data_IF_883849151361
#
_entry.id   IF_883849151361
#
_cell.length_a   1.000
_cell.length_b   1.000
_cell.length_c   1.000
_cell.angle_alpha   90.00
_cell.angle_beta   90.00
_cell.angle_gamma   90.00
#
_symmetry.space_group_name_H-M   'P 1'
#
loop_
_entity.id
_entity.type
_entity.pdbx_description
1 polymer ?
#
# COMPACT_ATOMS: atom_id res chain seq x y z
N UNK A 6 15.05 -12.08 -5.84
CA UNK A 6 14.97 -10.65 -5.56
C UNK A 6 14.67 -10.43 -4.09
N UNK A 7 15.35 -9.46 -3.45
CA UNK A 7 15.13 -9.27 -2.00
C UNK A 7 13.74 -8.76 -1.67
N UNK A 8 13.30 -7.70 -2.35
CA UNK A 8 11.98 -7.13 -2.06
C UNK A 8 10.86 -8.09 -2.41
N UNK A 9 11.12 -9.09 -3.25
CA UNK A 9 10.12 -10.13 -3.48
C UNK A 9 9.83 -10.88 -2.20
N UNK A 10 10.85 -11.04 -1.34
CA UNK A 10 10.61 -11.60 -0.02
C UNK A 10 9.75 -10.66 0.82
N UNK A 11 9.95 -9.35 0.64
CA UNK A 11 9.16 -8.37 1.36
C UNK A 11 7.71 -8.41 0.87
N UNK A 12 7.52 -8.66 -0.43
CA UNK A 12 6.19 -8.81 -0.97
C UNK A 12 5.54 -10.10 -0.48
N UNK A 13 6.28 -11.21 -0.52
CA UNK A 13 5.75 -12.46 0.02
C UNK A 13 5.32 -12.29 1.46
N UNK A 14 6.00 -11.41 2.21
CA UNK A 14 5.59 -11.14 3.58
C UNK A 14 4.32 -10.30 3.61
N UNK A 15 4.16 -9.37 2.66
CA UNK A 15 2.94 -8.57 2.62
C UNK A 15 1.72 -9.44 2.35
N UNK A 16 1.86 -10.50 1.55
CA UNK A 16 0.74 -11.41 1.34
C UNK A 16 0.49 -12.28 2.57
N UNK A 17 1.53 -12.64 3.30
CA UNK A 17 1.33 -13.52 4.45
C UNK A 17 0.67 -12.75 5.59
N UNK A 18 0.99 -11.47 5.76
CA UNK A 18 0.35 -10.66 6.78
C UNK A 18 -1.15 -10.55 6.54
N UNK A 19 -1.57 -10.60 5.29
CA UNK A 19 -2.99 -10.55 4.96
C UNK A 19 -3.69 -11.87 5.25
N UNK A 20 -2.95 -12.97 5.37
CA UNK A 20 -3.53 -14.22 5.81
C UNK A 20 -3.65 -14.31 7.31
N UNK A 21 -3.42 -13.21 8.02
CA UNK A 21 -3.49 -13.23 9.48
C UNK A 21 -4.95 -12.99 9.86
N UNK A 22 -5.50 -13.94 10.60
CA UNK A 22 -6.85 -13.81 11.12
C UNK A 22 -6.81 -13.13 12.49
N UNK A 23 -7.97 -12.68 12.93
CA UNK A 23 -8.09 -12.15 14.28
C UNK A 23 -7.88 -13.24 15.32
N UNK A 24 -7.79 -14.51 14.91
CA UNK A 24 -7.56 -15.61 15.82
C UNK A 24 -6.24 -16.30 15.51
N UNK A 25 -5.21 -15.52 15.21
CA UNK A 25 -3.87 -16.05 14.96
C UNK A 25 -3.16 -16.20 16.29
N UNK A 26 -2.91 -17.44 16.70
CA UNK A 26 -2.21 -17.73 17.94
C UNK A 26 -0.70 -17.51 17.76
N UNK A 27 0.04 -17.72 18.86
CA UNK A 27 1.49 -17.57 18.81
C UNK A 27 2.12 -18.61 17.89
N UNK A 28 1.44 -19.75 17.69
CA UNK A 28 1.95 -20.76 16.78
C UNK A 28 1.98 -20.26 15.34
N UNK A 29 1.03 -19.42 14.96
CA UNK A 29 1.01 -18.90 13.59
C UNK A 29 2.08 -17.82 13.41
N UNK A 30 2.28 -16.98 14.41
CA UNK A 30 3.31 -15.94 14.33
C UNK A 30 4.72 -16.53 14.34
N UNK A 31 4.93 -17.63 15.08
CA UNK A 31 6.23 -18.28 15.06
C UNK A 31 6.52 -18.85 13.67
N UNK A 32 5.51 -19.42 13.02
CA UNK A 32 5.69 -19.89 11.64
C UNK A 32 5.91 -18.72 10.69
N UNK A 33 5.35 -17.55 11.02
CA UNK A 33 5.58 -16.37 10.19
C UNK A 33 7.02 -15.89 10.28
N UNK A 34 7.58 -15.89 11.49
CA UNK A 34 8.96 -15.42 11.64
C UNK A 34 9.95 -16.44 11.11
N UNK A 35 9.68 -17.73 11.33
CA UNK A 35 10.56 -18.77 10.83
C UNK A 35 10.61 -18.77 9.30
N UNK A 36 9.60 -18.20 8.64
CA UNK A 36 9.57 -18.19 7.20
C UNK A 36 10.37 -17.04 6.60
N UNK A 37 10.58 -15.96 7.35
CA UNK A 37 11.28 -14.80 6.83
C UNK A 37 12.49 -14.36 7.64
N UNK A 38 12.66 -14.85 8.86
CA UNK A 38 13.75 -14.42 9.73
C UNK A 38 14.64 -15.60 10.08
N UNK A 39 15.95 -15.36 10.04
CA UNK A 39 16.92 -16.37 10.45
C UNK A 39 16.80 -16.62 11.96
N UNK A 40 17.35 -17.76 12.38
CA UNK A 40 17.29 -18.13 13.79
C UNK A 40 18.03 -17.15 14.68
N UNK A 41 18.92 -16.33 14.12
CA UNK A 41 19.66 -15.34 14.87
C UNK A 41 19.26 -13.92 14.47
N UNK A 42 18.03 -13.75 13.99
CA UNK A 42 17.60 -12.44 13.52
C UNK A 42 17.40 -11.49 14.69
N UNK A 43 17.61 -10.20 14.42
CA UNK A 43 17.39 -9.15 15.40
C UNK A 43 16.60 -8.02 14.74
N UNK A 44 15.73 -7.39 15.52
CA UNK A 44 14.87 -6.32 15.04
C UNK A 44 15.13 -5.08 15.88
N UNK A 45 15.39 -3.95 15.21
CA UNK A 45 15.74 -2.71 15.87
C UNK A 45 14.79 -1.62 15.41
N UNK A 46 14.27 -0.84 16.36
CA UNK A 46 13.41 0.30 16.07
C UNK A 46 13.98 1.54 16.76
N UNK A 47 14.11 2.62 16.00
CA UNK A 47 14.65 3.88 16.51
C UNK A 47 13.60 4.97 16.32
N UNK A 48 13.36 5.74 17.38
CA UNK A 48 12.39 6.82 17.31
C UNK A 48 12.85 7.94 18.22
N UNK A 49 12.10 9.06 18.21
CA UNK A 49 12.34 10.22 19.08
C UNK A 49 10.99 10.56 19.73
N UNK A 50 10.68 9.89 20.84
CA UNK A 50 9.42 10.14 21.52
C UNK A 50 9.55 11.39 22.37
N UNK A 51 9.88 11.26 23.65
CA UNK A 51 9.89 12.43 24.53
C UNK A 51 10.87 12.40 25.69
N UNK A 52 11.27 11.23 26.16
CA UNK A 52 12.27 11.19 27.23
C UNK A 52 13.68 11.37 26.70
N UNK A 53 13.85 11.29 25.39
CA UNK A 53 15.10 11.48 24.71
C UNK A 53 15.16 10.46 23.60
N UNK A 54 16.04 10.64 22.62
CA UNK A 54 16.06 9.68 21.50
C UNK A 54 16.38 8.30 22.04
N UNK A 55 15.61 7.32 21.58
CA UNK A 55 15.72 5.96 22.10
C UNK A 55 16.03 4.97 20.98
N UNK A 56 16.42 3.78 21.41
CA UNK A 56 16.68 2.69 20.47
C UNK A 56 16.48 1.36 21.20
N UNK A 57 15.64 0.50 20.63
CA UNK A 57 15.31 -0.80 21.18
C UNK A 57 15.76 -1.90 20.23
N UNK A 58 16.05 -3.07 20.77
CA UNK A 58 16.45 -4.21 19.96
C UNK A 58 15.93 -5.49 20.60
N UNK A 59 15.29 -6.33 19.78
CA UNK A 59 14.76 -7.61 20.21
C UNK A 59 15.41 -8.72 19.41
N UNK A 60 15.27 -9.95 19.92
CA UNK A 60 15.90 -11.12 19.33
C UNK A 60 14.91 -11.99 18.59
N UNK A 61 15.42 -13.15 18.14
CA UNK A 61 14.62 -13.98 17.26
C UNK A 61 13.33 -14.44 17.95
N UNK A 62 13.42 -14.88 19.20
CA UNK A 62 12.23 -15.37 19.91
C UNK A 62 11.29 -14.25 20.30
N UNK A 63 11.74 -13.00 20.26
CA UNK A 63 10.91 -11.85 20.59
C UNK A 63 10.31 -11.18 19.35
N UNK A 64 10.68 -11.65 18.16
CA UNK A 64 10.20 -11.06 16.91
C UNK A 64 8.75 -11.47 16.65
N UNK A 65 8.40 -12.76 16.74
CA UNK A 65 6.99 -13.13 16.48
C UNK A 65 6.03 -12.40 17.38
N UNK A 66 6.44 -12.05 18.60
CA UNK A 66 5.61 -11.28 19.51
C UNK A 66 5.54 -9.81 19.12
N UNK A 67 6.54 -9.31 18.38
CA UNK A 67 6.51 -7.92 17.97
C UNK A 67 5.45 -7.66 16.91
N UNK A 68 5.41 -8.48 15.87
CA UNK A 68 4.37 -8.35 14.86
C UNK A 68 3.01 -8.74 15.39
N UNK A 69 2.96 -9.52 16.48
CA UNK A 69 1.68 -9.85 17.09
C UNK A 69 1.09 -8.64 17.81
N UNK A 70 1.94 -7.82 18.45
CA UNK A 70 1.43 -6.69 19.23
C UNK A 70 0.88 -5.56 18.37
N UNK A 71 1.33 -5.44 17.12
CA UNK A 71 0.86 -4.34 16.28
C UNK A 71 -0.63 -4.54 15.97
N UNK A 72 -1.06 -5.79 15.81
CA UNK A 72 -2.46 -6.10 15.56
C UNK A 72 -3.31 -6.09 16.82
N UNK A 73 -2.70 -6.04 18.01
CA UNK A 73 -3.44 -6.10 19.27
C UNK A 73 -3.91 -4.71 19.69
N UNK A 74 -4.75 -4.11 18.83
CA UNK A 74 -5.33 -2.83 19.13
C UNK A 74 -6.36 -2.35 18.13
N UNK A 75 -7.07 -3.29 17.52
CA UNK A 75 -8.02 -2.96 16.48
C UNK A 75 -7.44 -2.86 15.08
N UNK A 76 -6.15 -3.15 14.92
CA UNK A 76 -5.52 -3.10 13.60
C UNK A 76 -5.93 -4.33 12.81
N UNK A 77 -6.40 -4.12 11.59
CA UNK A 77 -6.88 -5.22 10.75
C UNK A 77 -5.89 -5.63 9.67
N UNK A 78 -5.00 -4.74 9.26
CA UNK A 78 -4.07 -5.03 8.17
C UNK A 78 -2.76 -4.32 8.43
N UNK A 79 -1.69 -4.88 7.87
CA UNK A 79 -0.35 -4.32 8.00
C UNK A 79 0.42 -4.67 6.74
N UNK A 80 0.95 -3.66 6.05
CA UNK A 80 1.77 -3.89 4.88
C UNK A 80 2.83 -2.80 4.83
N UNK A 81 3.89 -3.07 4.07
CA UNK A 81 5.02 -2.16 3.94
C UNK A 81 5.10 -1.67 2.51
N UNK A 82 5.20 -0.36 2.34
CA UNK A 82 5.37 0.28 1.05
C UNK A 82 6.82 0.75 0.98
N UNK A 83 7.52 0.32 -0.06
CA UNK A 83 8.95 0.61 -0.22
C UNK A 83 9.17 1.50 -1.43
N UNK A 84 9.25 2.80 -1.20
CA UNK A 84 9.56 3.76 -2.26
C UNK A 84 11.06 3.97 -2.34
N UNK A 85 11.61 3.83 -3.54
CA UNK A 85 13.02 4.10 -3.81
C UNK A 85 13.93 3.35 -2.82
N UNK A 86 13.92 2.03 -2.97
CA UNK A 86 14.73 1.17 -2.13
C UNK A 86 16.09 0.95 -2.79
N UNK A 87 17.15 1.25 -2.07
CA UNK A 87 18.51 1.11 -2.58
C UNK A 87 19.08 -0.21 -2.05
N UNK A 88 19.39 -1.13 -2.96
CA UNK A 88 19.98 -2.38 -2.52
C UNK A 88 21.49 -2.28 -2.53
N UNK A 89 22.12 -3.31 -1.98
CA UNK A 89 23.58 -3.41 -1.93
C UNK A 89 23.91 -4.81 -1.44
N UNK A 90 24.58 -5.57 -2.29
CA UNK A 90 24.89 -6.98 -2.10
C UNK A 90 26.27 -7.14 -1.49
N UNK A 91 26.51 -8.31 -0.93
CA UNK A 91 27.85 -8.69 -0.53
C UNK A 91 28.03 -10.15 -0.93
N UNK A 92 29.14 -10.74 -0.52
CA UNK A 92 29.40 -12.13 -0.87
C UNK A 92 28.41 -13.06 -0.19
N UNK A 93 28.05 -12.75 1.06
CA UNK A 93 27.14 -13.59 1.82
C UNK A 93 26.09 -12.75 2.55
N UNK A 94 25.80 -11.56 2.05
CA UNK A 94 24.82 -10.69 2.67
C UNK A 94 24.20 -9.78 1.62
N UNK A 95 22.91 -9.48 1.81
CA UNK A 95 22.17 -8.57 0.95
C UNK A 95 21.57 -7.48 1.82
N UNK A 96 21.94 -6.24 1.55
CA UNK A 96 21.43 -5.10 2.32
C UNK A 96 20.43 -4.34 1.44
N UNK A 97 19.26 -4.04 2.01
CA UNK A 97 18.21 -3.30 1.34
C UNK A 97 18.02 -2.02 2.12
N UNK A 98 18.38 -0.89 1.52
CA UNK A 98 18.29 0.42 2.15
C UNK A 98 17.16 1.19 1.49
N UNK A 99 16.05 1.33 2.22
CA UNK A 99 14.88 2.05 1.73
C UNK A 99 14.66 3.28 2.60
N UNK A 100 14.91 4.46 2.03
CA UNK A 100 14.75 5.69 2.78
C UNK A 100 13.31 6.19 2.81
N UNK A 101 12.46 5.70 1.91
CA UNK A 101 11.04 6.06 1.86
C UNK A 101 10.22 4.80 2.09
N UNK A 102 10.18 4.34 3.33
CA UNK A 102 9.34 3.21 3.72
C UNK A 102 8.20 3.72 4.60
N UNK A 103 7.05 3.07 4.47
CA UNK A 103 5.84 3.46 5.22
C UNK A 103 5.20 2.21 5.79
N UNK A 104 5.25 2.06 7.11
CA UNK A 104 4.52 1.00 7.80
C UNK A 104 3.06 1.42 7.94
N UNK A 105 2.19 0.78 7.15
CA UNK A 105 0.78 1.14 7.11
C UNK A 105 -0.01 0.13 7.94
N UNK A 106 -0.76 0.62 8.91
CA UNK A 106 -1.66 -0.19 9.72
C UNK A 106 -3.06 0.38 9.57
N UNK A 107 -4.00 -0.46 9.12
CA UNK A 107 -5.38 -0.03 8.91
C UNK A 107 -6.17 -0.49 10.14
N UNK A 108 -6.79 0.45 10.84
CA UNK A 108 -7.55 0.10 12.02
C UNK A 108 -9.00 -0.23 11.66
N UNK A 109 -9.76 -0.69 12.66
CA UNK A 109 -11.15 -1.05 12.43
C UNK A 109 -12.11 -0.14 13.17
N UNK A 110 -13.23 -0.70 13.65
CA UNK A 110 -14.18 0.12 14.39
C UNK A 110 -13.51 0.66 15.66
N UNK A 111 -13.93 1.83 16.13
CA UNK A 111 -15.02 2.65 15.59
C UNK A 111 -14.62 3.55 14.43
N UNK A 112 -13.41 4.10 14.43
CA UNK A 112 -12.94 4.96 13.35
C UNK A 112 -11.86 4.19 12.60
N UNK A 113 -12.16 3.84 11.35
CA UNK A 113 -11.23 3.11 10.50
C UNK A 113 -10.02 3.97 10.14
N UNK A 114 -9.24 4.35 11.15
CA UNK A 114 -8.10 5.23 10.92
C UNK A 114 -6.97 4.47 10.24
N UNK A 115 -6.39 5.08 9.22
CA UNK A 115 -5.22 4.55 8.53
C UNK A 115 -3.99 5.34 8.98
N UNK A 116 -2.97 4.63 9.43
CA UNK A 116 -1.76 5.24 9.96
C UNK A 116 -0.60 4.90 9.03
N UNK A 117 0.08 5.93 8.54
CA UNK A 117 1.23 5.78 7.66
C UNK A 117 2.48 6.16 8.44
N UNK A 118 3.15 5.15 8.99
CA UNK A 118 4.38 5.34 9.77
C UNK A 118 5.56 5.36 8.81
N UNK A 119 6.07 6.56 8.50
CA UNK A 119 7.11 6.70 7.50
C UNK A 119 8.48 6.79 8.18
N UNK A 120 9.49 6.29 7.49
CA UNK A 120 10.85 6.34 8.00
C UNK A 120 11.76 5.47 7.15
N UNK A 121 13.01 5.40 7.59
CA UNK A 121 14.03 4.63 6.89
C UNK A 121 14.09 3.21 7.44
N UNK A 122 14.15 2.24 6.54
CA UNK A 122 14.18 0.83 6.88
C UNK A 122 15.41 0.20 6.23
N UNK A 123 16.20 -0.49 7.04
CA UNK A 123 17.38 -1.20 6.57
C UNK A 123 17.20 -2.68 6.87
N UNK A 124 17.52 -3.52 5.90
CA UNK A 124 17.38 -4.96 6.04
C UNK A 124 18.63 -5.64 5.49
N UNK A 125 19.21 -6.55 6.29
CA UNK A 125 20.34 -7.36 5.86
C UNK A 125 19.81 -8.77 5.61
N UNK A 126 19.85 -9.19 4.35
CA UNK A 126 19.38 -10.50 3.94
C UNK A 126 20.54 -11.49 3.77
N UNK A 127 20.27 -12.75 4.09
CA UNK A 127 21.22 -13.82 3.86
C UNK A 127 21.20 -14.22 2.39
N UNK A 128 22.37 -14.53 1.84
CA UNK A 128 22.51 -14.90 0.44
C UNK A 128 22.29 -16.38 0.20
N UNK A 129 21.28 -16.96 0.86
CA UNK A 129 20.93 -18.37 0.71
C UNK A 129 19.63 -18.50 -0.09
N UNK A 130 19.09 -19.72 -0.13
CA UNK A 130 17.82 -19.97 -0.81
C UNK A 130 16.65 -19.54 0.04
N UNK A 131 16.78 -19.66 1.36
CA UNK A 131 15.77 -19.14 2.27
C UNK A 131 15.75 -17.63 2.26
N UNK A 132 16.90 -16.99 2.11
CA UNK A 132 17.04 -15.54 2.02
C UNK A 132 16.16 -14.86 3.06
N UNK A 133 16.45 -15.17 4.32
CA UNK A 133 15.70 -14.66 5.46
C UNK A 133 16.41 -13.46 6.08
N UNK A 134 15.63 -12.65 6.79
CA UNK A 134 16.13 -11.41 7.36
C UNK A 134 17.03 -11.73 8.54
N UNK A 135 18.21 -11.13 8.57
CA UNK A 135 19.08 -11.26 9.73
C UNK A 135 19.09 -10.01 10.60
N UNK A 136 18.88 -8.84 10.02
CA UNK A 136 18.85 -7.58 10.75
C UNK A 136 17.70 -6.71 10.22
N UNK A 137 16.88 -6.20 11.13
CA UNK A 137 15.75 -5.34 10.81
C UNK A 137 15.91 -4.03 11.59
N UNK A 138 16.26 -2.95 10.88
CA UNK A 138 16.39 -1.63 11.48
C UNK A 138 15.40 -0.70 10.79
N UNK A 139 14.48 -0.14 11.57
CA UNK A 139 13.48 0.80 11.04
C UNK A 139 13.60 2.09 11.84
N UNK A 140 14.19 3.13 11.25
CA UNK A 140 14.27 4.43 11.88
C UNK A 140 13.04 5.24 11.53
N UNK A 141 12.33 5.73 12.54
CA UNK A 141 11.09 6.45 12.36
C UNK A 141 11.37 7.95 12.38
N UNK A 142 10.84 8.65 11.38
CA UNK A 142 10.94 10.10 11.25
C UNK A 142 9.62 10.78 11.59
N UNK A 143 8.52 10.25 11.04
CA UNK A 143 7.21 10.85 11.18
C UNK A 143 6.15 9.78 11.03
N UNK A 144 4.90 10.17 11.22
CA UNK A 144 3.75 9.31 11.02
C UNK A 144 2.60 10.17 10.52
N UNK A 145 1.93 9.70 9.47
CA UNK A 145 0.80 10.40 8.89
C UNK A 145 -0.45 9.57 9.18
N UNK A 146 -1.48 10.23 9.72
CA UNK A 146 -2.73 9.58 10.06
C UNK A 146 -3.85 10.11 9.18
N UNK A 147 -4.66 9.21 8.64
CA UNK A 147 -5.75 9.54 7.75
C UNK A 147 -7.06 8.91 8.21
N UNK A 148 -8.14 9.65 8.08
CA UNK A 148 -9.47 9.22 8.50
C UNK A 148 -10.34 9.13 7.26
N UNK A 149 -11.10 8.05 7.06
CA UNK A 149 -11.99 7.99 5.89
C UNK A 149 -13.03 9.09 5.92
N UNK A 150 -13.33 9.64 4.73
CA UNK A 150 -14.32 10.71 4.64
C UNK A 150 -15.70 10.26 5.10
N UNK A 151 -16.00 8.96 5.08
CA UNK A 151 -17.28 8.49 5.59
C UNK A 151 -17.40 8.74 7.08
N UNK A 152 -16.32 8.53 7.83
CA UNK A 152 -16.34 8.75 9.27
C UNK A 152 -16.56 10.23 9.58
N UNK A 153 -16.01 11.12 8.76
CA UNK A 153 -16.21 12.54 9.03
C UNK A 153 -17.65 12.97 8.78
N UNK A 154 -18.45 12.13 8.15
CA UNK A 154 -19.86 12.46 7.88
C UNK A 154 -20.76 11.96 9.00
N UNK A 155 -20.73 10.66 9.28
CA UNK A 155 -21.54 10.12 10.37
C UNK A 155 -21.00 10.56 11.73
N UNK A 156 -19.74 10.25 12.03
CA UNK A 156 -19.12 10.76 13.24
C UNK A 156 -18.66 12.20 13.02
N UNK A 157 -18.59 12.95 14.11
CA UNK A 157 -18.17 14.35 14.05
C UNK A 157 -19.25 15.22 13.43
N UNK A 158 -19.94 14.70 12.41
CA UNK A 158 -20.88 15.53 11.68
C UNK A 158 -20.12 16.72 11.12
N UNK A 159 -20.06 17.80 11.88
CA UNK A 159 -19.20 18.92 11.54
C UNK A 159 -18.37 19.38 12.73
N UNK A 160 -18.87 20.28 13.60
CA UNK A 160 -17.95 20.91 14.55
C UNK A 160 -17.64 20.10 15.80
N UNK A 161 -18.42 19.08 16.13
CA UNK A 161 -18.27 18.43 17.43
C UNK A 161 -17.34 17.22 17.40
N UNK A 162 -17.03 16.72 18.60
CA UNK A 162 -16.19 15.55 18.87
C UNK A 162 -15.01 15.53 17.89
N UNK A 163 -14.53 16.72 17.53
CA UNK A 163 -13.32 16.87 16.72
C UNK A 163 -12.05 16.63 17.51
N UNK A 164 -12.10 16.66 18.84
CA UNK A 164 -10.90 16.39 19.62
C UNK A 164 -10.50 14.92 19.48
N UNK A 165 -11.47 14.02 19.34
CA UNK A 165 -11.12 12.65 19.02
C UNK A 165 -10.61 12.55 17.58
N UNK A 166 -11.15 13.37 16.68
CA UNK A 166 -10.68 13.40 15.30
C UNK A 166 -9.53 14.37 15.05
N UNK A 167 -9.11 15.15 16.03
CA UNK A 167 -7.93 15.98 15.88
C UNK A 167 -6.77 15.52 16.75
N UNK A 168 -7.00 14.55 17.63
CA UNK A 168 -5.95 13.95 18.42
C UNK A 168 -5.61 12.57 17.90
N UNK A 169 -4.31 12.28 17.86
CA UNK A 169 -3.82 11.05 17.27
C UNK A 169 -4.09 9.87 18.20
N UNK A 170 -4.23 8.69 17.61
CA UNK A 170 -4.50 7.47 18.38
C UNK A 170 -3.21 6.71 18.62
N UNK A 171 -2.24 6.87 17.72
CA UNK A 171 -0.96 6.20 17.83
C UNK A 171 0.10 7.17 18.35
N UNK A 172 1.29 6.64 18.63
CA UNK A 172 2.41 7.40 19.13
C UNK A 172 3.63 7.18 18.25
N UNK A 173 4.00 8.19 17.48
CA UNK A 173 5.17 8.12 16.59
C UNK A 173 5.03 6.93 15.64
N UNK A 174 3.80 6.68 15.20
CA UNK A 174 3.50 5.62 14.26
C UNK A 174 3.03 4.33 14.93
N UNK A 175 3.67 3.96 16.03
CA UNK A 175 3.35 2.73 16.75
C UNK A 175 2.26 2.98 17.80
N UNK A 176 1.37 2.00 17.96
CA UNK A 176 0.21 2.14 18.83
C UNK A 176 0.63 2.13 20.30
N UNK A 177 -0.36 2.32 21.18
CA UNK A 177 -0.17 2.30 22.63
C UNK A 177 -0.11 0.88 23.21
N UNK A 178 -0.04 -0.15 22.37
CA UNK A 178 0.09 -1.53 22.82
C UNK A 178 1.46 -2.11 22.53
N UNK A 179 2.30 -1.40 21.77
CA UNK A 179 3.61 -1.87 21.39
C UNK A 179 4.74 -1.09 22.07
N UNK A 180 4.46 -0.34 23.14
CA UNK A 180 5.51 0.35 23.88
C UNK A 180 5.80 -0.24 25.26
N UNK A 181 4.77 -0.63 26.01
CA UNK A 181 5.02 -1.29 27.29
C UNK A 181 5.67 -2.65 27.08
N UNK A 182 5.43 -3.28 25.92
CA UNK A 182 6.06 -4.56 25.64
C UNK A 182 7.52 -4.38 25.24
N UNK A 183 7.85 -3.26 24.60
CA UNK A 183 9.22 -2.98 24.17
C UNK A 183 10.10 -2.72 25.39
N UNK B 4 9.67 -19.87 -13.27
CA UNK B 4 9.49 -20.21 -11.87
C UNK B 4 9.35 -18.94 -11.03
N UNK B 5 8.19 -18.29 -11.13
CA UNK B 5 7.95 -17.05 -10.39
C UNK B 5 6.44 -16.81 -10.38
N UNK B 6 5.95 -16.25 -9.27
CA UNK B 6 4.53 -16.01 -9.07
C UNK B 6 4.07 -14.79 -9.87
N UNK B 7 2.87 -14.85 -10.45
CA UNK B 7 2.44 -13.73 -11.30
C UNK B 7 2.21 -12.43 -10.55
N UNK B 8 1.53 -12.47 -9.40
CA UNK B 8 1.22 -11.23 -8.68
C UNK B 8 2.47 -10.45 -8.29
N UNK B 9 3.64 -11.08 -8.35
CA UNK B 9 4.89 -10.35 -8.16
C UNK B 9 5.08 -9.27 -9.22
N UNK B 10 4.52 -9.48 -10.42
CA UNK B 10 4.55 -8.43 -11.45
C UNK B 10 3.84 -7.17 -10.99
N UNK B 11 2.78 -7.29 -10.20
CA UNK B 11 2.12 -6.10 -9.68
C UNK B 11 3.03 -5.33 -8.73
N UNK B 12 3.85 -6.03 -7.96
CA UNK B 12 4.81 -5.33 -7.12
C UNK B 12 5.89 -4.68 -7.97
N UNK B 13 6.45 -5.43 -8.93
CA UNK B 13 7.41 -4.85 -9.86
C UNK B 13 6.83 -3.66 -10.60
N UNK B 14 5.52 -3.68 -10.88
CA UNK B 14 4.86 -2.52 -11.48
C UNK B 14 4.70 -1.40 -10.46
N UNK B 15 4.36 -1.75 -9.22
CA UNK B 15 4.23 -0.75 -8.17
C UNK B 15 5.56 -0.08 -7.90
N UNK B 16 6.67 -0.78 -8.14
CA UNK B 16 7.98 -0.23 -7.86
C UNK B 16 8.32 0.90 -8.82
N UNK B 17 7.94 0.75 -10.09
CA UNK B 17 8.24 1.77 -11.09
C UNK B 17 7.29 2.95 -11.04
N UNK B 18 6.03 2.72 -10.66
CA UNK B 18 5.08 3.82 -10.58
C UNK B 18 5.54 4.88 -9.60
N UNK B 19 6.17 4.47 -8.50
CA UNK B 19 6.73 5.42 -7.55
C UNK B 19 8.11 5.93 -7.97
N UNK B 20 8.79 5.19 -8.85
CA UNK B 20 10.06 5.63 -9.46
C UNK B 20 9.83 6.55 -10.65
N UNK B 21 8.82 7.43 -10.57
CA UNK B 21 8.42 8.32 -11.65
C UNK B 21 8.75 9.77 -11.33
N UNK B 22 9.28 10.50 -12.32
CA UNK B 22 9.57 11.91 -12.15
C UNK B 22 8.32 12.77 -12.36
N UNK B 23 8.41 14.03 -11.93
CA UNK B 23 7.28 14.95 -12.06
C UNK B 23 6.99 15.35 -13.50
N UNK B 24 7.94 15.17 -14.41
CA UNK B 24 7.76 15.52 -15.81
C UNK B 24 8.02 14.32 -16.72
N UNK B 25 7.27 13.24 -16.50
CA UNK B 25 7.48 12.01 -17.24
C UNK B 25 6.92 12.15 -18.66
N UNK B 26 7.81 12.06 -19.65
CA UNK B 26 7.35 12.10 -21.03
C UNK B 26 6.65 10.80 -21.39
N UNK B 27 6.01 10.79 -22.55
CA UNK B 27 5.30 9.60 -22.99
C UNK B 27 6.25 8.47 -23.38
N UNK B 28 7.49 8.78 -23.75
CA UNK B 28 8.43 7.72 -24.08
C UNK B 28 8.73 6.85 -22.88
N UNK B 29 8.73 7.43 -21.68
CA UNK B 29 8.97 6.65 -20.47
C UNK B 29 7.75 5.79 -20.14
N UNK B 30 6.55 6.32 -20.34
CA UNK B 30 5.35 5.52 -20.12
C UNK B 30 5.23 4.41 -21.15
N UNK B 31 5.66 4.66 -22.39
CA UNK B 31 5.65 3.61 -23.40
C UNK B 31 6.62 2.49 -23.04
N UNK B 32 7.79 2.85 -22.51
CA UNK B 32 8.72 1.83 -22.04
C UNK B 32 8.16 1.09 -20.83
N UNK B 33 7.34 1.78 -20.03
CA UNK B 33 6.69 1.12 -18.91
C UNK B 33 5.63 0.14 -19.39
N UNK B 34 4.90 0.49 -20.45
CA UNK B 34 3.83 -0.38 -20.94
C UNK B 34 4.37 -1.59 -21.67
N UNK B 35 5.36 -1.41 -22.54
CA UNK B 35 5.94 -2.54 -23.26
C UNK B 35 6.64 -3.52 -22.32
N UNK B 36 7.00 -3.06 -21.12
CA UNK B 36 7.72 -3.89 -20.16
C UNK B 36 6.79 -4.78 -19.34
N UNK B 37 5.52 -4.42 -19.22
CA UNK B 37 4.54 -5.16 -18.46
C UNK B 37 3.35 -5.64 -19.26
N UNK B 38 3.13 -5.10 -20.47
CA UNK B 38 1.98 -5.43 -21.29
C UNK B 38 2.43 -5.98 -22.63
N UNK B 39 1.71 -7.00 -23.11
CA UNK B 39 1.96 -7.51 -24.45
C UNK B 39 1.62 -6.44 -25.49
N UNK B 40 2.17 -6.62 -26.69
CA UNK B 40 1.93 -5.66 -27.76
C UNK B 40 0.46 -5.64 -28.17
N UNK B 41 -0.30 -6.67 -27.83
CA UNK B 41 -1.73 -6.75 -28.13
C UNK B 41 -2.57 -6.72 -26.86
N UNK B 42 -2.05 -6.08 -25.81
CA UNK B 42 -2.75 -6.04 -24.53
C UNK B 42 -4.01 -5.18 -24.60
N UNK B 43 -4.96 -5.48 -23.72
CA UNK B 43 -6.18 -4.71 -23.59
C UNK B 43 -6.43 -4.41 -22.13
N UNK B 44 -6.95 -3.19 -21.87
CA UNK B 44 -7.25 -2.74 -20.52
C UNK B 44 -8.73 -2.39 -20.43
N UNK B 45 -9.40 -2.93 -19.42
CA UNK B 45 -10.84 -2.78 -19.26
C UNK B 45 -11.17 -2.26 -17.88
N UNK B 46 -12.09 -1.30 -17.81
CA UNK B 46 -12.60 -0.77 -16.56
C UNK B 46 -14.12 -0.94 -16.57
N UNK B 47 -14.65 -1.58 -15.54
CA UNK B 47 -16.08 -1.82 -15.41
C UNK B 47 -16.58 -1.25 -14.10
N UNK B 48 -17.65 -0.47 -14.17
CA UNK B 48 -18.27 0.11 -12.99
C UNK B 48 -19.75 0.30 -13.25
N UNK B 49 -20.47 0.70 -12.20
CA UNK B 49 -21.91 0.97 -12.27
C UNK B 49 -22.11 2.36 -11.71
N UNK B 50 -21.83 3.37 -12.54
CA UNK B 50 -22.01 4.76 -12.16
C UNK B 50 -23.44 5.17 -12.43
N UNK B 51 -23.72 5.76 -13.60
CA UNK B 51 -25.01 6.37 -13.93
C UNK B 51 -26.17 5.59 -13.30
N UNK B 52 -27.09 5.11 -14.13
CA UNK B 52 -28.12 4.18 -13.70
C UNK B 52 -27.74 2.72 -13.96
N UNK B 53 -26.68 2.46 -14.77
CA UNK B 53 -26.31 1.11 -15.15
C UNK B 53 -24.84 0.91 -15.51
N UNK B 54 -24.49 -0.32 -15.92
CA UNK B 54 -23.07 -0.66 -16.11
C UNK B 54 -22.37 0.16 -17.19
N UNK B 55 -21.14 0.56 -16.88
CA UNK B 55 -20.27 1.27 -17.81
C UNK B 55 -18.95 0.52 -17.88
N UNK B 56 -18.70 -0.12 -19.03
CA UNK B 56 -17.50 -0.91 -19.28
C UNK B 56 -16.71 -0.21 -20.38
N UNK B 57 -15.44 0.09 -20.10
CA UNK B 57 -14.57 0.72 -21.07
C UNK B 57 -13.41 -0.22 -21.39
N UNK B 58 -12.88 -0.12 -22.61
CA UNK B 58 -11.75 -0.95 -23.02
C UNK B 58 -10.86 -0.18 -23.98
N UNK B 59 -9.57 -0.16 -23.68
CA UNK B 59 -8.56 0.47 -24.53
C UNK B 59 -7.51 -0.58 -24.89
N UNK B 60 -6.70 -0.26 -25.89
CA UNK B 60 -5.70 -1.17 -26.41
C UNK B 60 -4.30 -0.80 -25.97
N UNK B 61 -3.33 -1.55 -26.51
CA UNK B 61 -1.95 -1.44 -26.06
C UNK B 61 -1.41 -0.03 -26.25
N UNK B 62 -1.77 0.63 -27.36
CA UNK B 62 -1.19 1.94 -27.65
C UNK B 62 -1.74 3.03 -26.74
N UNK B 63 -2.88 2.82 -26.10
CA UNK B 63 -3.49 3.82 -25.23
C UNK B 63 -3.31 3.50 -23.75
N UNK B 64 -2.67 2.38 -23.42
CA UNK B 64 -2.50 1.96 -22.03
C UNK B 64 -1.54 2.90 -21.31
N UNK B 65 -0.34 3.18 -21.85
CA UNK B 65 0.54 4.12 -21.14
C UNK B 65 -0.07 5.48 -20.95
N UNK B 66 -0.96 5.91 -21.85
CA UNK B 66 -1.62 7.20 -21.69
C UNK B 66 -2.68 7.16 -20.61
N UNK B 67 -3.21 5.99 -20.29
CA UNK B 67 -4.18 5.89 -19.20
C UNK B 67 -3.50 6.17 -17.86
N UNK B 68 -2.32 5.58 -17.64
CA UNK B 68 -1.59 5.84 -16.42
C UNK B 68 -1.05 7.27 -16.34
N UNK B 69 -0.90 7.93 -17.49
CA UNK B 69 -0.48 9.33 -17.47
C UNK B 69 -1.58 10.22 -16.92
N UNK B 70 -2.83 9.86 -17.18
CA UNK B 70 -3.96 10.67 -16.72
C UNK B 70 -4.12 10.61 -15.21
N UNK B 71 -3.62 9.55 -14.57
CA UNK B 71 -3.79 9.41 -13.13
C UNK B 71 -2.98 10.46 -12.39
N UNK B 72 -1.75 10.73 -12.84
CA UNK B 72 -0.88 11.67 -12.15
C UNK B 72 -1.15 13.13 -12.53
N UNK B 73 -1.88 13.38 -13.61
CA UNK B 73 -2.14 14.73 -14.06
C UNK B 73 -3.39 15.34 -13.40
N UNK B 74 -3.89 14.72 -12.33
CA UNK B 74 -5.00 15.28 -11.59
C UNK B 74 -4.56 15.73 -10.21
N UNK B 75 -3.29 16.12 -10.09
CA UNK B 75 -2.71 16.45 -8.81
C UNK B 75 -2.22 15.25 -8.03
N UNK B 76 -2.30 14.06 -8.59
CA UNK B 76 -1.87 12.84 -7.91
C UNK B 76 -0.36 12.74 -7.95
N UNK B 77 0.23 12.45 -6.78
CA UNK B 77 1.67 12.32 -6.66
C UNK B 77 2.14 10.88 -6.61
N UNK B 78 1.27 9.94 -6.24
CA UNK B 78 1.66 8.54 -6.10
C UNK B 78 0.50 7.63 -6.49
N UNK B 79 0.84 6.43 -6.96
CA UNK B 79 -0.15 5.44 -7.36
C UNK B 79 0.42 4.05 -7.19
N UNK B 80 -0.28 3.21 -6.43
CA UNK B 80 0.10 1.80 -6.25
C UNK B 80 -1.14 0.96 -6.05
N UNK B 81 -0.99 -0.34 -6.31
CA UNK B 81 -2.08 -1.31 -6.24
C UNK B 81 -1.83 -2.33 -5.13
N UNK B 82 -2.86 -2.58 -4.33
CA UNK B 82 -2.84 -3.60 -3.29
C UNK B 82 -3.69 -4.78 -3.75
N UNK B 83 -3.09 -5.97 -3.78
CA UNK B 83 -3.78 -7.20 -4.17
C UNK B 83 -3.79 -8.12 -2.95
N UNK B 84 -4.83 -8.01 -2.14
CA UNK B 84 -5.04 -8.89 -0.99
C UNK B 84 -5.96 -10.03 -1.40
N UNK B 85 -5.58 -11.26 -1.04
CA UNK B 85 -6.34 -12.47 -1.36
C UNK B 85 -6.50 -12.60 -2.89
N UNK B 86 -5.35 -12.81 -3.52
CA UNK B 86 -5.28 -12.96 -4.97
C UNK B 86 -5.33 -14.44 -5.34
N UNK B 87 -6.27 -14.79 -6.21
CA UNK B 87 -6.37 -16.15 -6.73
C UNK B 87 -5.80 -16.17 -8.15
N UNK B 88 -4.73 -16.93 -8.32
CA UNK B 88 -4.02 -17.08 -9.59
C UNK B 88 -4.62 -18.27 -10.33
N UNK B 89 -4.09 -18.55 -11.52
CA UNK B 89 -4.58 -19.69 -12.29
C UNK B 89 -3.68 -19.99 -13.47
N UNK B 90 -3.08 -21.17 -13.50
CA UNK B 90 -2.13 -21.54 -14.54
C UNK B 90 -2.85 -22.34 -15.62
N UNK B 91 -2.40 -22.17 -16.86
CA UNK B 91 -2.90 -22.94 -18.00
C UNK B 91 -1.73 -23.20 -18.94
N UNK B 92 -2.03 -23.68 -20.15
CA UNK B 92 -0.95 -23.98 -21.09
C UNK B 92 -0.23 -22.71 -21.56
N UNK B 93 -0.99 -21.65 -21.89
CA UNK B 93 -0.39 -20.44 -22.42
C UNK B 93 -1.02 -19.19 -21.82
N UNK B 94 -1.57 -19.30 -20.61
CA UNK B 94 -2.21 -18.16 -19.97
C UNK B 94 -2.13 -18.29 -18.46
N UNK B 95 -1.93 -17.17 -17.78
CA UNK B 95 -1.93 -17.10 -16.32
C UNK B 95 -2.88 -15.98 -15.94
N UNK B 96 -3.98 -16.32 -15.27
CA UNK B 96 -5.00 -15.35 -14.85
C UNK B 96 -4.95 -15.15 -13.35
N UNK B 97 -5.00 -13.89 -12.93
CA UNK B 97 -4.96 -13.49 -11.53
C UNK B 97 -6.28 -12.82 -11.19
N UNK B 98 -7.06 -13.44 -10.32
CA UNK B 98 -8.36 -12.92 -9.90
C UNK B 98 -8.25 -12.43 -8.46
N UNK B 99 -8.21 -11.12 -8.27
CA UNK B 99 -8.19 -10.49 -6.95
C UNK B 99 -9.47 -9.69 -6.81
N UNK B 100 -10.40 -10.21 -6.02
CA UNK B 100 -11.67 -9.54 -5.81
C UNK B 100 -11.58 -8.43 -4.79
N UNK B 101 -10.51 -8.42 -3.99
CA UNK B 101 -10.29 -7.39 -2.98
C UNK B 101 -9.03 -6.63 -3.34
N UNK B 102 -9.13 -5.76 -4.35
CA UNK B 102 -8.03 -4.89 -4.75
C UNK B 102 -8.37 -3.42 -4.49
N UNK B 103 -7.33 -2.64 -4.21
CA UNK B 103 -7.47 -1.23 -3.91
C UNK B 103 -6.46 -0.43 -4.71
N UNK B 104 -6.95 0.34 -5.69
CA UNK B 104 -6.12 1.30 -6.42
C UNK B 104 -5.97 2.53 -5.53
N UNK B 105 -4.77 2.73 -5.00
CA UNK B 105 -4.50 3.82 -4.06
C UNK B 105 -3.80 4.92 -4.83
N UNK B 106 -4.39 6.12 -4.82
CA UNK B 106 -3.81 7.30 -5.46
C UNK B 106 -3.69 8.40 -4.42
N UNK B 107 -2.48 8.91 -4.24
CA UNK B 107 -2.21 10.01 -3.31
C UNK B 107 -2.12 11.32 -4.07
N UNK B 108 -2.95 12.29 -3.67
CA UNK B 108 -2.95 13.61 -4.26
C UNK B 108 -1.92 14.49 -3.55
N UNK B 109 -1.80 15.72 -4.05
CA UNK B 109 -0.85 16.67 -3.49
C UNK B 109 -1.55 17.81 -2.79
N UNK B 110 -1.00 19.01 -2.92
CA UNK B 110 -1.58 20.17 -2.28
C UNK B 110 -2.99 20.40 -2.80
N UNK B 111 -3.86 21.08 -2.03
CA UNK B 111 -3.66 21.62 -0.68
C UNK B 111 -4.06 20.63 0.44
N UNK B 112 -4.84 19.60 0.15
CA UNK B 112 -5.38 18.72 1.19
C UNK B 112 -4.69 17.36 1.32
N UNK B 113 -4.01 16.88 0.27
CA UNK B 113 -3.29 15.62 0.30
C UNK B 113 -4.21 14.44 0.61
N UNK B 114 -5.23 14.28 -0.23
CA UNK B 114 -6.21 13.22 -0.06
C UNK B 114 -5.70 11.92 -0.66
N UNK B 115 -5.96 10.81 0.04
CA UNK B 115 -5.68 9.47 -0.46
C UNK B 115 -6.97 8.85 -0.96
N UNK B 116 -6.96 8.35 -2.20
CA UNK B 116 -8.14 7.77 -2.82
C UNK B 116 -7.88 6.27 -2.98
N UNK B 117 -8.78 5.47 -2.40
CA UNK B 117 -8.68 4.01 -2.46
C UNK B 117 -9.81 3.53 -3.37
N UNK B 118 -9.51 3.32 -4.65
CA UNK B 118 -10.48 2.82 -5.61
C UNK B 118 -10.49 1.30 -5.52
N UNK B 119 -11.48 0.77 -4.80
CA UNK B 119 -11.58 -0.64 -4.47
C UNK B 119 -12.50 -1.36 -5.44
N UNK B 120 -12.20 -2.61 -5.70
CA UNK B 120 -13.00 -3.40 -6.62
C UNK B 120 -12.32 -4.71 -6.97
N UNK B 121 -12.93 -5.40 -7.93
CA UNK B 121 -12.44 -6.68 -8.41
C UNK B 121 -11.47 -6.47 -9.56
N UNK B 122 -10.34 -7.17 -9.53
CA UNK B 122 -9.30 -7.04 -10.55
C UNK B 122 -8.97 -8.40 -11.13
N UNK B 123 -9.02 -8.51 -12.47
CA UNK B 123 -8.63 -9.71 -13.19
C UNK B 123 -7.53 -9.34 -14.17
N UNK B 124 -6.48 -10.16 -14.23
CA UNK B 124 -5.35 -9.92 -15.12
C UNK B 124 -4.97 -11.24 -15.77
N UNK B 125 -4.81 -11.24 -17.10
CA UNK B 125 -4.35 -12.41 -17.83
C UNK B 125 -2.90 -12.20 -18.25
N UNK B 126 -2.01 -13.03 -17.72
CA UNK B 126 -0.59 -12.97 -18.00
C UNK B 126 -0.23 -14.03 -19.02
N UNK B 127 0.76 -13.74 -19.87
CA UNK B 127 1.25 -14.72 -20.81
C UNK B 127 2.17 -15.71 -20.11
N UNK B 128 2.05 -16.99 -20.46
CA UNK B 128 2.86 -18.03 -19.83
C UNK B 128 4.19 -18.22 -20.54
N UNK B 129 4.85 -17.15 -20.94
CA UNK B 129 6.17 -17.21 -21.55
C UNK B 129 7.20 -16.73 -20.52
N UNK B 130 8.42 -16.52 -20.98
CA UNK B 130 9.51 -16.12 -20.09
C UNK B 130 9.53 -14.62 -19.80
N UNK B 131 8.37 -13.95 -19.88
CA UNK B 131 8.30 -12.55 -19.45
C UNK B 131 7.10 -12.29 -18.56
N UNK B 132 6.02 -13.06 -18.75
CA UNK B 132 4.79 -12.88 -18.00
C UNK B 132 4.30 -11.44 -18.06
N UNK B 133 4.03 -10.98 -19.28
CA UNK B 133 3.49 -9.65 -19.52
C UNK B 133 1.97 -9.75 -19.64
N UNK B 134 1.30 -8.64 -19.33
CA UNK B 134 -0.16 -8.64 -19.23
C UNK B 134 -0.77 -8.67 -20.62
N UNK B 135 -1.75 -9.55 -20.80
CA UNK B 135 -2.55 -9.61 -22.02
C UNK B 135 -3.93 -9.00 -21.86
N UNK B 136 -4.54 -9.10 -20.69
CA UNK B 136 -5.85 -8.50 -20.45
C UNK B 136 -5.87 -7.92 -19.05
N UNK B 137 -6.33 -6.67 -18.94
CA UNK B 137 -6.45 -5.97 -17.67
C UNK B 137 -7.91 -5.56 -17.52
N UNK B 138 -8.64 -6.24 -16.65
CA UNK B 138 -10.03 -5.91 -16.38
C UNK B 138 -10.17 -5.57 -14.90
N UNK B 139 -10.58 -4.34 -14.62
CA UNK B 139 -10.74 -3.83 -13.26
C UNK B 139 -12.19 -3.37 -13.08
N UNK B 140 -12.97 -4.20 -12.39
CA UNK B 140 -14.34 -3.86 -12.03
C UNK B 140 -14.33 -3.15 -10.68
N UNK B 141 -14.92 -1.96 -10.65
CA UNK B 141 -14.90 -1.09 -9.47
C UNK B 141 -16.19 -1.28 -8.71
N UNK B 142 -16.08 -1.50 -7.39
CA UNK B 142 -17.25 -1.63 -6.53
C UNK B 142 -17.48 -0.43 -5.62
N UNK B 143 -16.43 0.10 -4.99
CA UNK B 143 -16.58 1.19 -4.04
C UNK B 143 -15.32 2.04 -4.12
N UNK B 144 -15.33 3.19 -3.42
CA UNK B 144 -14.14 4.01 -3.32
C UNK B 144 -14.20 4.80 -2.02
N UNK B 145 -13.10 4.78 -1.26
CA UNK B 145 -12.98 5.53 -0.01
C UNK B 145 -11.91 6.60 -0.13
N UNK B 146 -12.23 7.80 0.37
CA UNK B 146 -11.28 8.90 0.43
C UNK B 146 -10.87 9.12 1.88
N UNK B 147 -9.59 9.36 2.11
CA UNK B 147 -9.06 9.55 3.46
C UNK B 147 -8.37 10.90 3.52
N UNK B 148 -8.57 11.63 4.60
CA UNK B 148 -8.07 12.98 4.79
C UNK B 148 -7.08 12.97 5.94
N UNK B 149 -5.91 13.59 5.82
CA UNK B 149 -4.97 13.63 6.95
C UNK B 149 -5.57 14.37 8.13
N UNK B 150 -5.31 13.83 9.34
CA UNK B 150 -5.78 14.48 10.55
C UNK B 150 -5.14 15.86 10.72
N UNK B 151 -3.98 16.09 10.11
CA UNK B 151 -3.35 17.41 10.18
C UNK B 151 -4.22 18.45 9.50
N UNK B 152 -4.80 18.11 8.35
CA UNK B 152 -5.69 19.05 7.67
C UNK B 152 -6.92 19.30 8.54
N UNK B 153 -7.41 18.25 9.20
CA UNK B 153 -8.51 18.37 10.14
C UNK B 153 -8.12 19.06 11.44
N UNK B 154 -6.83 19.31 11.66
CA UNK B 154 -6.37 19.97 12.87
C UNK B 154 -6.30 21.49 12.68
N UNK B 155 -5.52 21.93 11.71
CA UNK B 155 -5.44 23.36 11.42
C UNK B 155 -6.73 23.85 10.80
N UNK B 156 -7.22 23.18 9.75
CA UNK B 156 -8.53 23.49 9.19
C UNK B 156 -9.63 22.84 10.01
N UNK B 157 -9.39 22.63 11.31
CA UNK B 157 -10.40 22.00 12.16
C UNK B 157 -11.60 22.91 12.35
N UNK B 158 -11.35 24.20 12.52
CA UNK B 158 -12.41 25.15 12.80
C UNK B 158 -13.24 25.32 11.53
N UNK B 159 -14.36 26.01 11.66
CA UNK B 159 -15.14 26.40 10.49
C UNK B 159 -15.73 25.15 9.85
N UNK B 160 -17.03 24.88 10.05
CA UNK B 160 -17.59 23.59 9.60
C UNK B 160 -17.72 23.46 8.10
N UNK B 161 -17.45 24.53 7.33
CA UNK B 161 -17.68 24.45 5.89
C UNK B 161 -16.54 23.70 5.21
N UNK B 162 -15.33 23.76 5.75
CA UNK B 162 -14.29 22.86 5.27
C UNK B 162 -14.57 21.46 5.79
N UNK B 163 -15.17 21.36 6.97
CA UNK B 163 -15.56 20.05 7.48
C UNK B 163 -16.70 19.47 6.66
N UNK B 164 -17.47 20.33 5.97
CA UNK B 164 -18.46 19.86 5.00
C UNK B 164 -17.81 19.49 3.68
N UNK B 165 -16.79 20.25 3.25
CA UNK B 165 -16.01 19.87 2.07
C UNK B 165 -15.14 18.66 2.36
N UNK B 166 -14.73 18.46 3.62
CA UNK B 166 -14.00 17.29 4.03
C UNK B 166 -14.91 16.07 4.16
N UNK B 167 -16.21 16.25 3.91
CA UNK B 167 -17.17 15.16 3.78
C UNK B 167 -17.69 15.01 2.35
N UNK B 168 -17.35 15.96 1.46
CA UNK B 168 -17.68 15.88 0.05
C UNK B 168 -16.45 15.44 -0.71
N UNK B 169 -16.62 14.43 -1.57
CA UNK B 169 -15.50 13.79 -2.23
C UNK B 169 -15.02 14.60 -3.43
N UNK B 170 -13.74 14.40 -3.78
CA UNK B 170 -13.11 15.12 -4.87
C UNK B 170 -13.14 14.27 -6.13
N UNK B 171 -13.21 12.96 -5.98
CA UNK B 171 -13.23 12.04 -7.10
C UNK B 171 -14.64 11.51 -7.36
N UNK B 172 -14.79 10.80 -8.48
CA UNK B 172 -16.08 10.23 -8.87
C UNK B 172 -15.86 8.73 -9.13
N UNK B 173 -16.37 7.91 -8.21
CA UNK B 173 -16.24 6.45 -8.28
C UNK B 173 -14.78 6.02 -8.33
N UNK B 174 -13.92 6.72 -7.60
CA UNK B 174 -12.52 6.38 -7.49
C UNK B 174 -11.57 7.09 -8.43
N UNK B 175 -11.96 7.25 -9.70
CA UNK B 175 -11.11 7.89 -10.69
C UNK B 175 -11.34 9.40 -10.65
N UNK B 176 -10.24 10.14 -10.81
CA UNK B 176 -10.27 11.58 -10.64
C UNK B 176 -11.06 12.22 -11.79
N UNK B 177 -11.19 13.54 -11.72
CA UNK B 177 -11.89 14.31 -12.74
C UNK B 177 -11.07 14.52 -14.00
N UNK B 178 -9.92 13.85 -14.12
CA UNK B 178 -9.08 13.98 -15.30
C UNK B 178 -8.92 12.69 -16.10
N UNK B 179 -9.28 11.53 -15.54
CA UNK B 179 -9.11 10.25 -16.20
C UNK B 179 -10.44 9.64 -16.64
N UNK B 180 -11.51 10.43 -16.62
CA UNK B 180 -12.82 10.02 -17.12
C UNK B 180 -13.20 10.74 -18.39
N UNK B 181 -12.81 12.01 -18.54
CA UNK B 181 -13.01 12.71 -19.80
C UNK B 181 -12.20 12.05 -20.92
N UNK B 182 -11.05 11.46 -20.56
CA UNK B 182 -10.25 10.69 -21.51
C UNK B 182 -10.82 9.30 -21.77
N UNK B 183 -11.47 8.71 -20.77
CA UNK B 183 -12.07 7.40 -20.97
C UNK B 183 -13.31 7.49 -21.87
N UNK B 184 -14.20 8.43 -21.59
CA UNK B 184 -15.44 8.57 -22.34
C UNK B 184 -15.17 8.84 -23.82
#
# INVERSE_FOLDING_TARGET
TPYMVQPEYRIYEMNKRLQSRTEDSDNLWWDAFATEFFEDDATLTLSFCLEDGPKRYTIGRTQIPRYFSTVFEGGVTDLYYILKHSKESYHNSSITVDCDQCAMVTQHGKPMFTKVCTEGRLILEFTFDDLMRIKTWHFTIRQYRELVPRSILAMHAQDPQVLDQLSKNITRMGLTNFTLNYLR
TPYMVQPEYRIYEMNKRLQSRTEDSDNLWWDAFATEFFEDDATLTLSFCLEDGPKRYTIGRTQIPRYFSTVFEGGVTDLYYILKHSKESYHNSSITVDCDQCAMVTQHGKPMFTKVCTEGRLILEFTFDDLMRIKTWHFTIRQYRELVPRSILAMHAQDPQVLDQLSKNITRMGLTNFTLNYLR
#
